data_IF_706834860680
#
_entry.id   IF_706834860680
#
_cell.length_a   1.000
_cell.length_b   1.000
_cell.length_c   1.000
_cell.angle_alpha   90.00
_cell.angle_beta   90.00
_cell.angle_gamma   90.00
#
_symmetry.space_group_name_H-M   'P 1'
#
loop_
_entity.id
_entity.type
_entity.pdbx_description
1 polymer ?
#
# COMPACT_ATOMS: atom_id res chain seq x y z
N UNK A 1 18.01 -53.71 -51.79
CA UNK A 1 16.56 -52.98 -51.66
C UNK A 1 16.87 -51.98 -50.34
N UNK A 2 17.69 -52.33 -49.40
CA UNK A 2 18.01 -52.02 -48.63
C UNK A 2 18.72 -50.61 -48.31
N UNK A 3 20.41 -51.08 -48.95
CA UNK A 3 21.38 -50.23 -49.48
C UNK A 3 20.76 -49.10 -50.16
N UNK A 4 19.84 -49.34 -51.08
CA UNK A 4 19.52 -48.37 -51.99
C UNK A 4 18.29 -47.35 -51.49
N UNK A 5 17.52 -47.80 -50.28
CA UNK A 5 17.73 -46.80 -49.63
C UNK A 5 18.96 -46.42 -48.31
N UNK A 6 19.39 -46.76 -47.97
CA UNK A 6 20.26 -46.01 -46.97
C UNK A 6 21.28 -44.99 -47.92
N UNK A 7 21.31 -45.23 -49.29
CA UNK A 7 21.90 -44.03 -50.28
C UNK A 7 21.17 -42.48 -50.36
N UNK A 8 19.42 -43.57 -50.82
CA UNK A 8 19.22 -41.62 -50.65
C UNK A 8 19.10 -41.08 -49.97
N UNK A 9 18.80 -41.50 -48.15
CA UNK A 9 18.78 -40.93 -47.01
C UNK A 9 20.10 -40.31 -46.68
N UNK A 10 21.25 -41.04 -46.81
CA UNK A 10 22.17 -39.76 -47.12
C UNK A 10 22.66 -38.72 -48.22
N UNK A 11 22.06 -38.90 -49.21
CA UNK A 11 21.52 -38.03 -49.96
C UNK A 11 20.94 -36.88 -49.56
N UNK A 12 19.68 -37.12 -49.00
CA UNK A 12 18.44 -35.98 -48.71
C UNK A 12 19.12 -35.74 -46.74
N UNK A 13 20.20 -35.81 -46.33
CA UNK A 13 20.62 -35.93 -44.94
C UNK A 13 21.08 -34.03 -44.90
N UNK A 14 21.82 -34.01 -46.42
CA UNK A 14 22.62 -32.55 -45.77
C UNK A 14 21.40 -31.17 -46.23
N UNK A 15 20.50 -31.79 -47.25
CA UNK A 15 19.44 -30.90 -47.69
C UNK A 15 18.57 -30.71 -46.14
N UNK A 16 17.86 -31.72 -45.37
CA UNK A 16 17.46 -31.72 -44.23
C UNK A 16 18.24 -30.82 -43.21
N UNK A 17 19.80 -31.45 -43.15
CA UNK A 17 19.99 -30.34 -42.10
C UNK A 17 20.62 -28.65 -42.65
N UNK A 18 20.21 -28.32 -43.49
CA UNK A 18 20.40 -26.83 -44.07
C UNK A 18 19.25 -26.40 -43.81
N UNK A 19 17.61 -26.90 -44.36
CA UNK A 19 16.73 -26.85 -43.85
C UNK A 19 16.55 -26.49 -42.06
N UNK A 20 16.90 -27.34 -41.17
CA UNK A 20 16.79 -27.44 -40.16
C UNK A 20 17.83 -25.86 -39.32
N UNK A 21 19.09 -25.71 -40.12
CA UNK A 21 19.89 -24.89 -39.39
C UNK A 21 19.38 -23.28 -40.12
N UNK A 22 18.45 -23.22 -41.05
CA UNK A 22 17.63 -22.19 -40.94
C UNK A 22 16.56 -21.74 -40.24
N UNK A 23 15.87 -22.19 -40.40
CA UNK A 23 14.78 -23.15 -39.23
C UNK A 23 15.09 -22.65 -37.86
N UNK A 24 16.23 -22.42 -37.34
CA UNK A 24 17.09 -22.44 -35.91
C UNK A 24 17.70 -21.06 -35.82
N UNK A 25 18.09 -20.49 -37.21
CA UNK A 25 18.46 -19.04 -36.95
C UNK A 25 17.19 -18.20 -37.70
N UNK A 26 16.34 -18.44 -38.18
CA UNK A 26 14.57 -17.65 -38.05
C UNK A 26 14.22 -17.88 -36.70
N UNK A 27 14.42 -18.27 -35.89
CA UNK A 27 13.49 -19.08 -34.38
C UNK A 27 14.64 -18.03 -33.63
N UNK A 28 16.19 -18.14 -33.94
CA UNK A 28 16.92 -17.20 -33.14
C UNK A 28 17.25 -15.93 -33.43
N UNK A 29 17.18 -15.41 -34.40
CA UNK A 29 16.55 -13.93 -34.96
C UNK A 29 14.83 -13.21 -34.19
N UNK A 30 14.10 -14.48 -34.44
CA UNK A 30 12.49 -13.81 -33.38
C UNK A 30 12.71 -14.01 -31.93
N UNK A 31 13.59 -14.98 -31.68
CA UNK A 31 14.10 -14.76 -29.90
C UNK A 31 14.62 -13.73 -29.41
N UNK A 32 15.65 -12.74 -30.27
CA UNK A 32 16.74 -11.78 -30.15
C UNK A 32 15.71 -10.61 -30.06
N UNK A 33 14.93 -10.42 -31.17
CA UNK A 33 13.74 -9.53 -31.79
C UNK A 33 12.29 -9.29 -29.96
N UNK A 34 12.06 -10.81 -30.04
CA UNK A 34 10.94 -10.66 -28.49
C UNK A 34 11.84 -10.35 -27.59
N UNK A 35 13.00 -10.62 -27.66
CA UNK A 35 14.21 -10.08 -26.30
C UNK A 35 14.12 -8.38 -26.06
N UNK A 36 13.95 -8.20 -27.34
CA UNK A 36 14.64 -6.43 -27.42
C UNK A 36 12.89 -5.97 -27.37
N UNK A 37 11.88 -6.32 -27.33
CA UNK A 37 10.54 -5.72 -27.11
C UNK A 37 10.27 -5.84 -26.10
N UNK A 38 10.75 -6.92 -24.76
CA UNK A 38 10.46 -7.36 -23.92
C UNK A 38 11.40 -6.36 -22.82
N UNK A 39 12.43 -6.24 -23.63
CA UNK A 39 13.04 -5.06 -22.97
C UNK A 39 12.49 -3.46 -22.47
N UNK A 40 12.22 -3.56 -23.74
CA UNK A 40 11.31 -1.71 -24.50
C UNK A 40 10.29 -1.88 -23.42
N UNK A 41 9.16 -3.03 -23.71
CA UNK A 41 7.92 -3.35 -22.94
C UNK A 41 7.76 -3.00 -21.65
N UNK A 42 9.32 -3.73 -20.38
CA UNK A 42 9.54 -3.41 -19.16
C UNK A 42 9.78 -1.77 -18.73
N UNK A 43 11.06 -1.35 -19.98
CA UNK A 43 10.83 0.05 -19.73
C UNK A 43 10.32 1.35 -19.96
N UNK A 44 9.43 0.45 -20.85
CA UNK A 44 7.80 1.45 -20.44
C UNK A 44 6.84 1.25 -19.07
N UNK A 45 6.79 0.41 -19.16
CA UNK A 45 6.06 -0.24 -17.46
C UNK A 45 6.57 0.39 -16.26
N UNK A 46 7.45 0.39 -16.57
CA UNK A 46 8.64 1.16 -15.29
C UNK A 46 8.06 2.88 -15.32
N UNK A 47 8.26 3.82 -16.09
CA UNK A 47 7.52 4.76 -16.48
C UNK A 47 6.29 5.23 -16.47
N UNK A 48 5.12 4.20 -16.94
CA UNK A 48 4.03 4.66 -16.67
C UNK A 48 3.63 4.56 -14.90
N UNK A 49 4.60 3.20 -14.24
CA UNK A 49 4.25 3.65 -13.00
C UNK A 49 4.74 4.39 -12.18
N UNK A 50 6.27 5.23 -12.43
CA UNK A 50 6.41 6.30 -12.25
C UNK A 50 5.56 7.01 -12.71
N UNK A 51 4.70 7.38 -13.71
CA UNK A 51 3.98 8.29 -13.90
C UNK A 51 2.53 7.97 -12.78
N UNK A 52 1.97 7.15 -12.95
CA UNK A 52 0.92 6.80 -11.99
C UNK A 52 0.98 7.05 -10.35
N UNK A 53 2.15 6.69 -10.23
CA UNK A 53 2.77 7.25 -8.54
C UNK A 53 2.68 8.73 -8.66
N UNK A 54 3.29 9.50 -9.35
CA UNK A 54 3.58 10.77 -9.77
C UNK A 54 1.98 11.30 -9.96
N UNK A 55 1.25 11.00 -10.40
CA UNK A 55 -0.57 11.60 -10.71
C UNK A 55 -1.05 11.55 -9.50
N UNK A 56 -1.06 10.30 -8.98
CA UNK A 56 -1.94 10.13 -7.69
C UNK A 56 -1.58 11.13 -6.27
N UNK A 57 0.32 11.37 -6.93
CA UNK A 57 0.58 12.44 -5.61
C UNK A 57 0.32 13.51 -5.89
N UNK A 58 0.21 13.81 -6.98
CA UNK A 58 -0.39 15.64 -7.48
C UNK A 58 -1.49 15.66 -7.54
N UNK A 59 -2.58 14.71 -7.22
CA UNK A 59 -4.22 14.84 -7.15
C UNK A 59 -4.13 15.70 -5.82
N UNK A 60 -3.35 14.11 -4.66
CA UNK A 60 -3.60 14.27 -3.33
C UNK A 60 -3.14 15.84 -2.87
N UNK A 61 -2.24 16.42 -3.56
CA UNK A 61 -1.68 17.59 -3.09
C UNK A 61 -2.46 19.06 -3.61
N UNK A 62 -2.98 18.66 -4.82
CA UNK A 62 -4.20 19.50 -5.13
C UNK A 62 -5.16 19.83 -4.28
N UNK A 63 -5.57 18.59 -3.82
CA UNK A 63 -6.66 18.93 -3.02
C UNK A 63 -6.30 19.44 -1.37
N UNK A 64 -5.07 19.15 -1.31
CA UNK A 64 -4.82 20.02 0.05
C UNK A 64 -4.09 21.21 -0.21
N UNK A 65 -3.70 21.87 -1.00
CA UNK A 65 -3.58 22.99 -1.27
C UNK A 65 -4.86 24.16 -0.42
N UNK A 66 -6.06 24.04 -0.70
CA UNK A 66 -7.23 24.92 -0.07
C UNK A 66 -7.13 24.68 1.38
N UNK A 67 -6.44 23.77 2.11
CA UNK A 67 -6.26 23.68 3.23
C UNK A 67 -5.23 24.44 3.77
N UNK A 68 -4.06 24.77 3.19
CA UNK A 68 -3.33 25.39 3.44
C UNK A 68 -3.32 26.83 3.39
N UNK A 69 -4.05 27.33 2.28
CA UNK A 69 -4.20 28.84 1.95
C UNK A 69 -5.60 28.84 3.36
N UNK A 70 -5.88 28.25 3.72
CA UNK A 70 -7.25 28.64 4.38
C UNK A 70 -6.26 28.81 5.88
N UNK A 71 -5.33 28.10 6.38
CA UNK A 71 -4.26 27.99 7.49
C UNK A 71 -3.41 29.26 7.47
N UNK A 72 -2.91 30.01 6.20
CA UNK A 72 -2.26 31.06 6.01
C UNK A 72 -2.90 32.19 6.01
N UNK A 73 -4.54 31.93 5.73
CA UNK A 73 -5.68 33.37 5.86
C UNK A 73 -5.81 33.74 7.58
N UNK A 74 -5.57 31.89 8.43
CA UNK A 74 -6.50 31.99 9.60
C UNK A 74 -5.41 32.62 10.30
N UNK A 75 -3.94 32.35 10.20
CA UNK A 75 -2.62 32.83 11.19
C UNK A 75 -2.48 34.49 10.58
N UNK A 76 -2.85 34.65 9.07
CA UNK A 76 -2.72 36.15 9.33
C UNK A 76 -3.61 37.24 10.35
N UNK A 77 -5.16 36.35 10.23
CA UNK A 77 -5.89 36.88 11.34
C UNK A 77 -6.23 36.64 12.28
N UNK A 78 -5.11 36.16 13.02
CA UNK A 78 -5.07 35.34 15.07
C UNK A 78 -5.03 36.37 15.87
N UNK A 79 -5.52 37.29 15.33
CA UNK A 79 -5.15 39.02 16.24
C UNK A 79 -6.27 39.02 16.78
N UNK A 80 -7.68 38.32 16.44
CA UNK A 80 -9.15 37.99 17.34
C UNK A 80 -9.15 36.25 17.68
N UNK A 81 -8.60 36.12 18.98
CA UNK A 81 -8.52 35.22 19.88
C UNK A 81 -10.09 34.36 19.25
N UNK A 82 -11.41 34.48 19.07
CA UNK A 82 -12.35 34.18 19.12
C UNK A 82 -13.08 33.37 17.67
N UNK A 83 -12.00 34.40 17.03
CA UNK A 83 -12.05 34.03 15.26
C UNK A 83 -11.03 32.88 15.20
N UNK A 84 -10.17 32.54 15.52
CA UNK A 84 -9.31 31.95 15.27
C UNK A 84 -9.33 30.61 15.76
N UNK A 85 -10.05 30.37 17.05
CA UNK A 85 -10.70 28.89 17.25
C UNK A 85 -11.34 28.43 16.19
N UNK A 86 -12.41 29.21 16.03
CA UNK A 86 -13.42 28.72 14.74
C UNK A 86 -12.34 28.00 13.54
N UNK A 87 -11.72 28.62 13.40
CA UNK A 87 -11.24 28.71 12.24
C UNK A 87 -10.40 27.41 11.88
N UNK A 88 -9.84 27.48 12.70
CA UNK A 88 -9.11 25.88 13.18
C UNK A 88 -9.97 24.62 13.17
N UNK A 89 -10.81 24.84 13.90
CA UNK A 89 -12.04 23.69 13.90
C UNK A 89 -12.70 23.51 12.42
N UNK A 90 -12.61 25.12 11.89
CA UNK A 90 -13.17 24.78 10.41
C UNK A 90 -11.90 23.37 9.42
N UNK A 91 -11.02 24.16 9.41
CA UNK A 91 -9.75 23.78 8.74
C UNK A 91 -9.32 22.42 9.02
N UNK A 92 -9.83 21.55 10.74
CA UNK A 92 -9.12 20.17 10.78
C UNK A 92 -10.38 19.41 10.08
N UNK A 93 -11.59 20.15 10.10
CA UNK A 93 -12.40 18.99 9.56
C UNK A 93 -12.73 19.00 8.17
N UNK A 94 -12.36 20.23 7.06
CA UNK A 94 -11.97 20.02 5.70
C UNK A 94 -10.78 19.17 5.76
N UNK A 95 -9.89 19.43 6.35
CA UNK A 95 -8.66 18.50 5.92
C UNK A 95 -8.93 16.61 6.23
N UNK A 96 -9.93 16.40 7.29
CA UNK A 96 -10.45 15.20 7.20
C UNK A 96 -11.27 14.86 6.36
N UNK A 97 -11.84 15.86 5.96
CA UNK A 97 -12.98 15.72 4.56
C UNK A 97 -12.33 15.60 3.31
N UNK A 98 -11.34 15.97 3.32
CA UNK A 98 -10.16 15.56 2.21
C UNK A 98 -9.73 14.32 1.72
N UNK A 99 -8.90 13.83 3.36
CA UNK A 99 -8.65 12.48 3.60
C UNK A 99 -9.41 11.47 3.50
N UNK A 100 -10.82 11.69 4.24
CA UNK A 100 -11.97 10.99 3.75
C UNK A 100 -12.02 10.09 2.58
N UNK A 101 -12.30 11.65 1.62
CA UNK A 101 -12.23 11.03 0.19
C UNK A 101 -11.40 10.21 -0.61
N UNK A 102 -10.07 10.60 -0.09
CA UNK A 102 -9.10 9.36 -1.02
C UNK A 102 -9.27 8.24 0.27
N UNK A 103 -9.84 8.11 0.99
CA UNK A 103 -10.35 6.61 1.52
C UNK A 103 -9.46 6.45 2.46
N UNK A 104 -9.58 7.38 3.56
CA UNK A 104 -8.73 7.66 4.70
C UNK A 104 -10.14 7.37 5.51
N UNK A 105 -9.78 5.98 6.81
CA UNK A 105 -10.19 5.83 7.49
C UNK A 105 -9.95 6.30 9.14
N UNK A 106 -10.15 6.61 9.72
CA UNK A 106 -9.83 6.51 11.34
C UNK A 106 -10.32 4.73 12.20
N UNK A 107 -9.17 4.60 12.75
CA UNK A 107 -9.36 3.45 13.59
C UNK A 107 -10.46 3.32 15.17
N UNK A 108 -11.76 2.71 15.00
CA UNK A 108 -12.29 3.06 15.94
C UNK A 108 -11.73 1.85 17.47
N UNK A 109 -11.25 2.84 18.15
CA UNK A 109 -10.41 1.84 19.43
C UNK A 109 -11.08 2.86 20.76
N UNK A 110 -11.52 3.12 21.61
CA UNK A 110 -12.29 3.67 22.77
C UNK A 110 -13.31 2.66 23.01
N UNK A 111 -13.73 1.77 23.61
CA UNK A 111 -14.71 0.33 23.79
C UNK A 111 -14.91 -0.61 23.08
N UNK A 112 -14.12 -0.42 22.03
CA UNK A 112 -13.70 -2.13 21.41
C UNK A 112 -12.30 -2.95 21.77
N UNK A 113 -12.61 -4.07 21.62
CA UNK A 113 -11.76 -4.96 21.86
C UNK A 113 -10.19 -5.00 21.07
N UNK A 114 -9.06 -4.78 21.66
CA UNK A 114 -7.73 -5.07 21.38
C UNK A 114 -7.74 -6.50 20.48
N UNK A 115 -7.01 -5.56 19.21
CA UNK A 115 -6.30 -6.46 18.10
C UNK A 115 -5.06 -5.89 17.61
N UNK A 116 -4.28 -6.90 17.55
CA UNK A 116 -2.96 -7.02 17.31
C UNK A 116 -2.40 -5.94 15.91
N UNK A 117 -3.57 -6.70 15.23
CA UNK A 117 -3.36 -5.96 13.39
C UNK A 117 -3.61 -4.59 13.65
N UNK A 118 -4.45 -3.84 14.22
CA UNK A 118 -5.00 -2.36 14.46
C UNK A 118 -4.44 -1.92 15.67
N UNK A 119 -4.50 -2.17 16.43
CA UNK A 119 -4.33 -1.26 17.96
C UNK A 119 -2.50 -1.66 18.10
N UNK A 120 -1.75 -1.07 19.01
CA UNK A 120 -0.26 -1.38 19.99
C UNK A 120 -0.65 -0.83 21.09
N UNK A 121 -0.30 -1.58 22.16
CA UNK A 121 -0.22 -1.71 23.16
C UNK A 121 0.60 -0.31 24.21
N UNK A 122 0.11 0.66 24.41
CA UNK A 122 1.06 1.85 25.46
C UNK A 122 0.90 1.58 26.74
N UNK A 123 -0.51 1.04 27.33
CA UNK A 123 -0.45 0.79 28.41
C UNK A 123 -1.44 -0.30 29.41
N UNK A 124 -1.05 -1.10 29.96
CA UNK A 124 -2.12 -1.81 30.58
C UNK A 124 -2.55 -1.78 31.98
N UNK A 125 -3.64 -1.44 32.14
CA UNK A 125 -4.08 -0.92 33.93
C UNK A 125 -4.66 -2.19 34.57
N UNK A 126 -4.85 -2.85 35.80
CA UNK A 126 -5.69 -3.00 36.32
C UNK A 126 -7.02 -2.76 36.44
N UNK A 127 -8.43 -3.41 35.74
CA UNK A 127 -9.43 -2.54 35.69
C UNK A 127 -10.66 -4.15 35.72
N UNK A 128 -11.61 -4.21 37.26
CA UNK A 128 -12.51 -5.11 36.98
C UNK A 128 -13.52 -5.09 36.69
N UNK A 129 -13.73 -3.56 36.10
CA UNK A 129 -15.01 -2.85 35.34
C UNK A 129 -15.43 -2.89 34.21
N UNK A 130 -14.39 -3.66 33.60
CA UNK A 130 -14.16 -3.32 31.96
C UNK A 130 -13.87 -5.46 31.87
N UNK A 131 -14.34 -6.04 30.69
CA UNK A 131 -13.56 -7.15 30.06
C UNK A 131 -12.26 -7.18 29.89
N UNK A 132 -11.53 -8.15 30.11
CA UNK A 132 -10.15 -8.20 29.98
C UNK A 132 -9.85 -7.74 27.90
N UNK A 133 -9.00 -7.48 27.58
CA UNK A 133 -8.46 -6.34 26.60
C UNK A 133 -9.26 -5.65 26.08
N UNK A 134 -9.96 -4.83 27.06
CA UNK A 134 -11.14 -4.02 26.54
C UNK A 134 -10.13 -2.91 26.50
N UNK A 135 -10.40 -1.56 25.30
CA UNK A 135 -9.38 -0.26 25.15
C UNK A 135 -10.02 0.37 25.81
N UNK A 136 -9.69 1.34 27.09
CA UNK A 136 -10.09 1.93 27.94
C UNK A 136 -9.72 3.62 27.36
N UNK A 137 -8.56 3.73 26.55
CA UNK A 137 -7.70 5.47 26.19
C UNK A 137 -7.01 4.77 24.84
N UNK A 138 -7.37 5.95 23.95
CA UNK A 138 -6.77 6.07 22.71
C UNK A 138 -5.40 7.54 22.95
N UNK A 139 -4.65 7.11 23.21
CA UNK A 139 -3.71 8.16 23.33
C UNK A 139 -3.17 8.81 21.99
N UNK A 140 -3.59 7.89 20.73
CA UNK A 140 -2.84 8.33 19.04
C UNK A 140 -3.60 7.52 18.47
N UNK A 141 -4.58 8.47 17.49
CA UNK A 141 -5.42 8.24 16.87
C UNK A 141 -4.79 7.36 15.48
N UNK A 142 -5.17 5.66 15.27
CA UNK A 142 -5.41 4.75 14.40
C UNK A 142 -5.88 5.25 12.54
N UNK A 143 -4.76 4.65 11.44
CA UNK A 143 -6.01 5.25 10.50
C UNK A 143 -5.75 4.13 9.55
N UNK A 144 -6.72 3.49 8.87
CA UNK A 144 -6.69 2.88 7.25
C UNK A 144 -6.90 3.52 6.38
N UNK A 145 -5.97 3.10 5.15
CA UNK A 145 -6.20 3.22 3.77
C UNK A 145 -6.89 2.08 3.23
N UNK A 146 -8.52 2.23 2.60
CA UNK A 146 -8.93 1.08 2.16
C UNK A 146 -9.20 -0.07 3.31
N UNK A 147 -8.50 -0.97 3.01
CA UNK A 147 -8.21 -2.19 3.80
C UNK A 147 -7.02 -2.06 4.68
N UNK A 148 -5.73 -1.35 4.29
CA UNK A 148 -4.88 -1.48 5.14
C UNK A 148 -4.89 -0.36 6.10
N UNK A 149 -4.35 -0.88 7.18
CA UNK A 149 -3.50 -0.11 7.85
C UNK A 149 -2.44 0.46 7.83
N UNK A 150 -2.52 1.95 7.79
CA UNK A 150 -1.24 2.92 7.61
C UNK A 150 -0.76 3.12 9.01
N UNK A 151 -1.77 3.07 10.23
CA UNK A 151 -1.37 3.54 11.17
C UNK A 151 -1.92 2.86 12.38
N UNK A 152 -1.30 2.08 13.36
CA UNK A 152 -2.24 1.43 14.39
C UNK A 152 -2.13 2.77 15.70
N UNK A 153 -3.66 2.46 16.27
CA UNK A 153 -4.08 3.20 17.52
C UNK A 153 -3.63 2.96 18.47
N UNK A 154 -2.43 4.01 19.29
CA UNK A 154 -1.68 3.87 20.08
C UNK A 154 -3.03 3.50 21.33
N UNK A 155 -3.23 2.57 22.44
CA UNK A 155 -4.11 2.14 23.14
C UNK A 155 -3.68 1.76 24.69
N UNK A 156 -4.37 2.38 25.69
CA UNK A 156 -4.43 1.66 27.09
C UNK A 156 -5.61 0.11 27.08
N UNK A 157 -4.71 -0.64 27.25
CA UNK A 157 -5.89 -1.76 27.73
C UNK A 157 -6.75 -2.00 29.05
N UNK A 158 -7.47 -2.99 29.61
CA UNK A 158 -7.44 -3.53 30.48
C UNK A 158 -7.25 -4.91 31.12
N UNK A 159 -6.82 -5.25 32.05
CA UNK A 159 -6.65 -6.62 32.28
C UNK A 159 -7.32 -7.11 33.68
N UNK A 160 -7.34 -7.96 33.88
CA UNK A 160 -8.27 -8.61 34.96
C UNK A 160 -6.93 -8.28 36.11
N UNK A 161 -7.87 -8.84 37.52
CA UNK A 161 -6.45 -9.19 38.42
C UNK A 161 -6.26 -10.23 38.66
N UNK A 162 -6.14 -11.09 38.09
CA UNK A 162 -5.02 -12.87 38.27
C UNK A 162 -4.69 -12.48 39.97
N UNK A 163 -5.45 -13.79 40.73
CA UNK A 163 -5.02 -13.96 41.64
C UNK A 163 -3.57 -14.89 41.43
N UNK A 164 -2.50 -14.77 41.10
CA UNK A 164 -1.55 -15.80 41.71
C UNK A 164 -2.28 -16.81 42.35
N UNK A 165 -2.59 -18.09 42.00
CA UNK A 165 -2.54 -19.44 42.80
C UNK A 165 -0.89 -19.83 42.88
N UNK A 166 -0.70 -18.97 44.46
CA UNK A 166 0.56 -19.91 44.84
C UNK A 166 0.16 -21.56 45.03
N UNK A 167 1.07 -21.92 44.47
CA UNK A 167 1.12 -23.86 44.33
C UNK A 167 2.80 -23.94 45.34
N UNK A 168 2.26 -23.93 46.81
CA UNK A 168 3.04 -24.79 47.43
C UNK A 168 2.44 -26.06 48.09
#
# INVERSE_FOLDING_TARGET
MEEAKEVEEVETLPNKLDEKTKLADEYLSQLKYLQADFENYKKMVAREREMYEMCATETLIMNLLPIIDTLECAIASASNNTSFEEGIALLYKDLIAVLAKEGLKPIAAVGEKFDPYKHEVIMTVIDDDHPEDTILEEFEKGYMLGSKVIRTSKVKISKLKNHEISRD
#
